data_IF_724814004227
#
_entry.id   IF_724814004227
#
_cell.length_a   1.000
_cell.length_b   1.000
_cell.length_c   1.000
_cell.angle_alpha   90.00
_cell.angle_beta   90.00
_cell.angle_gamma   90.00
#
_symmetry.space_group_name_H-M   'P 1'
#
loop_
_entity.id
_entity.type
_entity.pdbx_description
1 polymer ?
#
# COMPACT_ATOMS: atom_id res chain seq x y z
N UNK A 1 3.66 22.68 -6.96
CA UNK A 1 3.80 21.24 -6.18
C UNK A 1 5.28 20.91 -6.62
N UNK A 2 6.23 21.11 -5.53
CA UNK A 2 7.36 20.92 -5.03
C UNK A 2 8.03 19.72 -4.77
N UNK A 3 8.60 18.66 -5.79
CA UNK A 3 8.33 17.49 -5.45
C UNK A 3 9.49 16.64 -4.58
N UNK A 4 9.19 15.74 -4.51
CA UNK A 4 9.63 14.88 -3.03
C UNK A 4 10.88 14.47 -3.28
N UNK A 5 12.38 15.38 -2.60
CA UNK A 5 13.06 14.90 -2.79
C UNK A 5 13.73 13.25 -2.09
N UNK A 6 14.22 12.14 -2.76
CA UNK A 6 13.96 11.33 -2.51
C UNK A 6 15.43 11.32 -1.64
N UNK A 7 14.94 11.09 -0.04
CA UNK A 7 16.26 10.92 0.34
C UNK A 7 16.67 9.22 0.91
N UNK A 8 17.90 9.33 0.78
CA UNK A 8 18.70 7.95 1.02
C UNK A 8 17.75 6.58 2.13
N UNK A 9 17.18 7.46 2.70
CA UNK A 9 16.36 6.61 3.92
C UNK A 9 15.05 6.51 4.17
N UNK A 10 14.06 6.68 2.44
CA UNK A 10 13.26 6.21 1.79
C UNK A 10 12.95 4.98 2.49
N UNK A 11 11.64 4.04 3.06
CA UNK A 11 11.29 2.66 3.15
C UNK A 11 10.01 2.67 2.55
N UNK A 12 9.68 1.42 2.69
CA UNK A 12 7.79 1.14 2.47
C UNK A 12 7.28 0.95 3.84
N UNK A 13 6.34 0.81 4.44
CA UNK A 13 5.58 -0.08 5.23
C UNK A 13 5.24 -0.47 4.40
N UNK A 14 4.83 -2.09 4.84
CA UNK A 14 3.44 -3.14 4.66
C UNK A 14 2.95 -2.79 5.47
N UNK A 15 1.09 -3.02 4.95
CA UNK A 15 0.10 -2.90 5.54
C UNK A 15 -0.94 -3.79 4.77
N UNK A 16 -1.49 -4.78 6.47
CA UNK A 16 -2.74 -5.33 5.30
C UNK A 16 -4.23 -4.31 5.95
N UNK A 17 -4.94 -4.23 5.06
CA UNK A 17 -6.29 -3.07 5.38
C UNK A 17 -7.28 -4.08 4.78
N UNK A 18 -8.56 -3.79 5.43
CA UNK A 18 -9.60 -4.44 5.01
C UNK A 18 -10.48 -3.05 3.95
N UNK A 19 -10.66 -3.27 2.60
CA UNK A 19 -11.61 -2.41 1.94
C UNK A 19 -12.57 -3.19 1.72
N UNK A 20 -13.71 -2.64 1.70
CA UNK A 20 -14.84 -3.62 2.00
C UNK A 20 -15.25 -4.88 2.30
N UNK A 21 -15.16 -6.09 1.84
CA UNK A 21 -15.07 -6.91 2.06
C UNK A 21 -13.92 -8.25 1.65
N UNK A 22 -13.01 -7.20 1.40
CA UNK A 22 -11.47 -7.90 0.84
C UNK A 22 -10.62 -7.37 1.74
N UNK A 23 -9.51 -8.04 2.15
CA UNK A 23 -8.47 -8.10 2.74
C UNK A 23 -7.24 -7.87 1.79
N UNK A 24 -6.76 -6.38 1.55
CA UNK A 24 -5.64 -6.27 0.35
C UNK A 24 -4.18 -5.49 1.49
N UNK A 25 -3.13 -6.07 0.83
CA UNK A 25 -1.81 -5.92 1.00
C UNK A 25 -1.34 -3.99 0.54
N UNK A 26 -1.28 -3.28 1.12
CA UNK A 26 -0.60 -2.46 0.60
C UNK A 26 0.67 -1.87 1.10
N UNK A 27 1.12 -0.76 0.21
CA UNK A 27 3.11 -0.64 0.78
C UNK A 27 2.96 0.93 0.59
N UNK A 28 3.03 1.65 1.81
CA UNK A 28 3.37 2.92 1.85
C UNK A 28 4.99 3.79 1.89
N UNK A 29 4.92 4.64 1.12
CA UNK A 29 6.36 5.06 0.84
C UNK A 29 6.62 6.46 1.99
N UNK A 30 7.51 5.79 2.80
CA UNK A 30 7.97 6.85 3.76
C UNK A 30 9.14 7.33 3.79
N UNK A 31 9.67 8.16 4.46
CA UNK A 31 11.19 9.57 4.52
C UNK A 31 11.78 8.34 5.18
N UNK A 32 11.40 7.63 6.79
CA UNK A 32 12.37 6.92 7.45
C UNK A 32 10.89 6.44 8.24
N UNK A 33 12.06 5.29 8.71
CA UNK A 33 11.28 4.85 10.26
C UNK A 33 12.30 4.82 11.53
N UNK A 34 11.55 5.58 12.45
CA UNK A 34 13.29 5.82 13.38
C UNK A 34 13.15 4.75 14.63
N UNK A 35 11.69 4.35 15.10
CA UNK A 35 12.06 3.16 16.54
C UNK A 35 10.61 2.78 16.71
N UNK A 36 10.55 1.72 17.11
CA UNK A 36 9.37 1.23 17.92
C UNK A 36 9.52 1.59 19.54
N UNK A 37 8.24 2.01 19.95
CA UNK A 37 7.84 2.34 20.90
C UNK A 37 6.38 1.75 21.58
N UNK A 38 6.51 1.43 23.27
CA UNK A 38 5.12 1.12 23.57
C UNK A 38 4.63 2.26 24.28
N UNK A 39 3.41 2.50 24.65
CA UNK A 39 2.57 3.53 24.50
C UNK A 39 1.77 3.07 25.09
N UNK A 40 1.61 3.39 26.64
CA UNK A 40 -0.08 3.24 27.70
C UNK A 40 -0.68 4.04 27.14
N UNK A 41 -2.02 3.06 27.56
CA UNK A 41 -3.47 3.77 26.94
C UNK A 41 -3.69 4.80 27.57
N UNK A 42 -2.56 5.15 28.81
CA UNK A 42 -3.31 6.59 29.47
C UNK A 42 -2.21 7.84 29.46
N UNK A 43 -1.25 7.61 28.32
CA UNK A 43 -0.83 8.89 27.50
C UNK A 43 -1.15 8.68 26.44
N UNK A 44 -2.64 8.30 25.67
CA UNK A 44 -3.12 8.66 24.49
C UNK A 44 -4.17 9.48 24.95
N UNK A 45 -4.19 11.12 24.43
CA UNK A 45 -5.23 11.43 24.49
C UNK A 45 -5.94 11.89 23.45
N UNK A 46 -6.93 12.32 22.94
CA UNK A 46 -8.05 12.88 22.19
C UNK A 46 -7.12 13.63 21.02
N UNK A 47 -7.64 13.38 20.07
CA UNK A 47 -6.77 14.86 18.93
C UNK A 47 -7.13 15.86 19.23
N UNK A 48 -6.21 17.38 19.15
CA UNK A 48 -6.72 18.65 19.34
C UNK A 48 -7.22 18.77 17.72
N UNK A 49 -8.22 19.95 18.43
CA UNK A 49 -9.09 20.27 17.12
C UNK A 49 -8.02 21.32 16.32
N UNK A 50 -7.66 20.66 15.44
CA UNK A 50 -6.91 21.64 14.61
C UNK A 50 -7.73 22.22 13.59
N UNK A 51 -7.79 23.19 13.79
CA UNK A 51 -9.00 24.18 12.99
C UNK A 51 -8.97 24.27 11.97
N UNK A 52 -8.18 23.94 10.53
CA UNK A 52 -7.91 24.17 9.20
C UNK A 52 -7.78 22.68 8.54
N UNK A 53 -8.90 22.55 7.20
CA UNK A 53 -8.79 21.76 6.19
C UNK A 53 -7.77 20.52 6.52
N UNK A 54 -7.63 19.79 6.93
CA UNK A 54 -7.41 18.23 7.34
C UNK A 54 -8.32 17.43 8.07
N UNK A 55 -8.62 17.01 7.68
CA UNK A 55 -10.13 15.69 8.14
C UNK A 55 -9.05 14.51 9.17
N UNK A 56 -9.53 15.21 10.38
CA UNK A 56 -8.64 14.55 11.51
C UNK A 56 -9.36 13.31 11.72
N UNK A 57 -10.12 12.43 10.95
CA UNK A 57 -11.31 11.11 11.20
C UNK A 57 -9.99 10.62 11.35
N UNK A 58 -8.39 10.50 10.61
CA UNK A 58 -7.60 9.40 10.58
C UNK A 58 -6.49 9.36 11.60
N UNK A 59 -6.81 10.47 12.27
CA UNK A 59 -6.26 10.91 14.07
C UNK A 59 -6.65 9.97 14.83
N UNK A 60 -6.44 8.55 15.48
CA UNK A 60 -6.93 7.81 16.53
C UNK A 60 -6.55 8.26 17.64
N UNK A 61 -5.14 8.79 17.94
CA UNK A 61 -5.20 9.84 19.37
C UNK A 61 -4.11 11.10 19.16
N UNK A 62 -3.17 11.11 20.28
CA UNK A 62 -2.36 11.64 20.37
C UNK A 62 -1.77 10.99 21.64
N UNK A 63 -0.21 10.74 21.25
CA UNK A 63 0.58 10.21 22.51
C UNK A 63 1.42 11.21 22.87
N UNK A 64 1.50 10.91 24.25
CA UNK A 64 3.09 12.21 24.79
C UNK A 64 3.65 11.07 25.30
N UNK A 65 5.04 11.39 24.91
CA UNK A 65 6.48 10.79 25.57
C UNK A 65 7.46 11.62 25.66
N UNK A 66 7.75 12.29 27.37
CA UNK A 66 8.41 13.47 27.70
C UNK A 66 8.50 14.63 26.87
N UNK A 67 8.95 15.33 26.11
CA UNK A 67 8.42 16.71 26.19
C UNK A 67 8.46 16.18 24.28
N UNK A 68 7.78 15.34 23.53
CA UNK A 68 7.52 14.60 22.31
C UNK A 68 6.12 14.71 21.93
N UNK A 69 5.41 14.84 21.01
CA UNK A 69 4.20 14.64 20.79
C UNK A 69 4.06 14.01 19.80
N UNK A 70 3.22 12.46 19.47
CA UNK A 70 2.96 11.38 18.69
C UNK A 70 1.85 11.63 18.32
N UNK A 71 1.54 11.37 16.68
CA UNK A 71 0.12 11.07 16.39
C UNK A 71 0.09 10.25 15.84
N UNK A 72 -1.39 9.34 16.29
CA UNK A 72 -1.33 8.13 16.33
C UNK A 72 -2.53 7.94 15.49
N UNK A 73 -2.13 7.84 14.02
CA UNK A 73 -2.86 7.24 12.93
C UNK A 73 -3.86 5.92 12.95
N UNK A 74 -4.70 6.28 12.66
CA UNK A 74 -6.01 5.13 12.06
C UNK A 74 -5.95 4.70 10.71
N UNK A 75 -4.67 3.46 10.75
CA UNK A 75 -4.55 3.29 9.62
C UNK A 75 -5.69 2.85 8.28
N UNK A 76 -7.04 1.98 9.20
CA UNK A 76 -7.73 1.80 8.39
C UNK A 76 -8.74 2.99 7.71
N UNK A 77 -8.56 4.02 8.42
CA UNK A 77 -9.29 5.26 7.90
C UNK A 77 -8.29 6.20 7.06
N UNK A 78 -7.13 5.91 7.13
CA UNK A 78 -6.10 6.83 5.83
C UNK A 78 -6.54 6.57 4.68
N UNK A 79 -6.25 4.58 4.48
CA UNK A 79 -6.18 4.29 3.29
C UNK A 79 -7.94 4.11 2.67
N UNK A 80 -8.99 4.27 3.65
CA UNK A 80 -10.55 4.07 3.46
C UNK A 80 -11.40 5.50 2.88
N UNK A 81 -10.54 6.58 3.78
CA UNK A 81 -10.84 8.04 2.78
C UNK A 81 -10.19 8.42 1.25
N UNK A 82 -9.43 7.23 1.26
CA UNK A 82 -8.56 7.82 0.24
C UNK A 82 -8.93 6.76 -1.00
N UNK A 83 -10.13 6.29 -0.82
CA UNK A 83 -10.57 4.86 -1.83
C UNK A 83 -10.87 5.33 -3.00
N UNK A 84 -9.34 4.51 -3.47
CA UNK A 84 -9.79 4.08 -5.14
C UNK A 84 -9.85 4.99 -5.80
N UNK A 85 -10.46 6.31 -6.23
CA UNK A 85 -10.74 6.49 -7.52
C UNK A 85 -9.33 7.03 -8.60
N UNK A 86 -8.05 6.35 -8.23
CA UNK A 86 -6.98 6.20 -9.31
C UNK A 86 -6.45 4.76 -9.20
N UNK A 87 -6.77 4.03 -8.71
CA UNK A 87 -5.97 2.70 -8.47
C UNK A 87 -6.79 1.27 -9.36
N UNK A 88 -7.85 1.72 -9.85
CA UNK A 88 -8.47 1.28 -10.65
C UNK A 88 -8.06 1.00 -12.08
N UNK A 89 -6.89 1.81 -12.75
CA UNK A 89 -6.74 1.85 -14.03
C UNK A 89 -5.33 1.33 -13.91
N UNK A 90 -4.04 0.32 -13.19
CA UNK A 90 -2.93 -0.17 -12.95
C UNK A 90 -2.89 -1.16 -12.41
N UNK A 91 -4.32 -2.31 -12.01
CA UNK A 91 -4.18 -3.69 -11.73
C UNK A 91 -4.61 -5.02 -13.21
N UNK A 92 -4.32 -4.55 -14.60
CA UNK A 92 -4.92 -5.80 -15.23
C UNK A 92 -3.37 -6.03 -16.17
N UNK A 93 -2.22 -6.46 -15.06
CA UNK A 93 -1.44 -6.85 -15.84
C UNK A 93 -1.72 -8.63 -16.06
N UNK A 94 -1.93 -8.93 -16.78
CA UNK A 94 -2.39 -9.95 -17.78
C UNK A 94 -1.60 -11.62 -17.02
N UNK A 95 -2.81 -12.14 -16.76
CA UNK A 95 -3.22 -13.33 -15.88
C UNK A 95 -2.39 -14.12 -17.56
N UNK A 96 -1.12 -14.72 -17.55
CA UNK A 96 -0.55 -15.78 -18.69
C UNK A 96 -1.44 -16.81 -18.84
N UNK A 97 -2.34 -16.72 -19.97
CA UNK A 97 -2.78 -17.96 -20.44
C UNK A 97 -1.98 -19.21 -20.66
N UNK A 98 -1.54 -20.34 -20.05
CA UNK A 98 -0.59 -21.38 -20.92
C UNK A 98 -1.09 -21.00 -22.45
N UNK A 99 -0.30 -20.85 -23.34
CA UNK A 99 -0.23 -21.38 -24.82
C UNK A 99 -0.84 -23.37 -24.59
N UNK A 100 -1.63 -23.45 -25.78
CA UNK A 100 -2.60 -24.55 -26.23
C UNK A 100 -1.32 -25.06 -27.02
N UNK A 101 -0.35 -26.23 -26.96
CA UNK A 101 0.56 -26.75 -28.03
C UNK A 101 -0.32 -27.33 -28.87
N UNK A 102 -0.68 -26.71 -30.21
CA UNK A 102 -1.08 -26.90 -31.60
C UNK A 102 -0.29 -27.49 -32.45
N UNK A 103 0.44 -28.27 -32.14
CA UNK A 103 1.34 -29.78 -33.19
C UNK A 103 1.50 -28.93 -34.48
N UNK A 104 3.11 -28.57 -34.81
CA UNK A 104 3.57 -28.72 -35.93
C UNK A 104 3.67 -30.12 -36.73
N UNK A 105 2.68 -29.60 -37.88
CA UNK A 105 2.59 -31.04 -38.65
C UNK A 105 4.37 -30.80 -39.45
N UNK A 106 4.88 -32.05 -39.09
CA UNK A 106 6.17 -32.83 -39.63
C UNK A 106 5.40 -33.43 -40.88
N UNK A 107 4.75 -33.02 -41.90
CA UNK A 107 5.39 -33.48 -43.59
C UNK A 107 5.93 -34.72 -43.73
N UNK A 108 6.32 -35.56 -43.48
CA UNK A 108 7.12 -36.84 -43.83
C UNK A 108 8.06 -36.47 -44.79
N UNK A 109 9.23 -36.81 -45.26
CA UNK A 109 10.07 -36.65 -46.59
C UNK A 109 9.75 -37.79 -47.56
N UNK A 110 9.25 -37.51 -48.56
CA UNK A 110 9.24 -38.47 -49.47
C UNK A 110 10.28 -39.65 -49.37
N UNK A 111 9.85 -40.99 -48.99
CA UNK A 111 10.42 -42.01 -49.48
C UNK A 111 10.57 -42.29 -51.30
N UNK A 112 12.02 -42.23 -51.62
CA UNK A 112 12.21 -42.51 -53.18
C UNK A 112 12.08 -43.74 -52.87
N UNK A 113 12.02 -45.12 -53.83
CA UNK A 113 12.01 -46.02 -53.94
C UNK A 113 11.96 -46.55 -55.40
N UNK A 114 12.87 -46.81 -56.17
CA UNK A 114 12.92 -47.85 -57.05
C UNK A 114 12.10 -46.91 -58.71
#
# INVERSE_FOLDING_TARGET
>A
MTQTQKSVNTCVIIVEVTLGSEKTVLGALVDSVQEVIELEPEKIESPPNIGMHMSTDFIKGMGKRDEEFIIILDIDKIFTLEELSEFHSAGKASVNQERPLSQGALTPPGVSNN
#
